data_IF_364561032529
#
_entry.id   IF_364561032529
#
_cell.length_a   1.000
_cell.length_b   1.000
_cell.length_c   1.000
_cell.angle_alpha   90.00
_cell.angle_beta   90.00
_cell.angle_gamma   90.00
#
_symmetry.space_group_name_H-M   'P 1'
#
loop_
_entity.id
_entity.type
_entity.pdbx_description
1 polymer ?
#
# COMPACT_ATOMS: atom_id res chain seq x y z
N UNK A 1 -10.45 -24.85 -18.52
CA UNK A 1 -8.95 -25.05 -18.42
C UNK A 1 -8.76 -26.09 -18.11
N UNK A 2 -8.06 -27.32 -18.97
CA UNK A 2 -7.93 -28.55 -18.98
C UNK A 2 -6.98 -28.81 -18.27
N UNK A 3 -6.96 -30.62 -18.07
CA UNK A 3 -6.29 -31.18 -16.48
C UNK A 3 -4.36 -30.45 -16.77
N UNK A 4 -4.05 -30.50 -18.09
CA UNK A 4 -2.64 -30.36 -18.75
C UNK A 4 -2.35 -29.04 -18.12
N UNK A 5 -3.18 -28.30 -19.07
CA UNK A 5 -2.84 -26.53 -18.51
C UNK A 5 -2.87 -25.78 -17.02
N UNK A 6 -3.50 -26.40 -16.39
CA UNK A 6 -3.41 -26.78 -14.96
C UNK A 6 -2.13 -27.04 -14.23
N UNK A 7 -1.72 -28.02 -14.55
CA UNK A 7 -0.42 -28.73 -14.11
C UNK A 7 0.74 -28.04 -14.13
N UNK A 8 0.64 -27.42 -15.78
CA UNK A 8 1.47 -26.25 -16.19
C UNK A 8 1.62 -25.07 -15.38
N UNK A 9 0.61 -24.50 -15.15
CA UNK A 9 0.29 -23.22 -14.00
C UNK A 9 1.24 -23.86 -12.67
N UNK A 10 0.25 -24.96 -12.41
CA UNK A 10 0.92 -25.25 -10.82
C UNK A 10 2.73 -24.81 -10.89
N UNK A 11 2.87 -25.98 -11.87
CA UNK A 11 4.75 -26.16 -12.10
C UNK A 11 5.10 -24.45 -11.71
N UNK A 12 4.57 -23.78 -12.91
CA UNK A 12 4.75 -22.05 -13.08
C UNK A 12 4.56 -21.43 -11.75
N UNK A 13 3.92 -21.28 -10.99
CA UNK A 13 3.66 -21.19 -9.62
C UNK A 13 4.71 -21.45 -8.56
N UNK A 14 4.88 -22.65 -8.77
CA UNK A 14 5.85 -23.41 -7.76
C UNK A 14 7.24 -23.12 -8.05
N UNK A 15 7.55 -22.56 -9.11
CA UNK A 15 9.00 -21.95 -9.61
C UNK A 15 8.97 -20.85 -9.44
N UNK A 16 8.04 -19.44 -8.89
CA UNK A 16 8.57 -18.27 -8.33
C UNK A 16 8.16 -18.26 -7.19
N UNK A 17 8.81 -17.08 -6.27
CA UNK A 17 8.31 -16.79 -4.90
C UNK A 17 7.35 -15.37 -4.81
N UNK A 18 6.54 -15.80 -3.61
CA UNK A 18 5.21 -15.12 -3.73
C UNK A 18 5.32 -14.27 -3.01
N UNK A 19 4.60 -12.69 -2.84
CA UNK A 19 4.78 -11.97 -1.45
C UNK A 19 3.05 -12.33 -1.37
N UNK A 20 2.42 -11.63 -2.15
CA UNK A 20 0.80 -12.13 -2.04
C UNK A 20 0.31 -13.76 -1.81
N UNK A 21 -0.79 -13.90 -1.43
CA UNK A 21 -1.48 -15.01 -1.68
C UNK A 21 -2.24 -14.81 -2.32
N UNK A 22 -2.58 -14.89 -3.99
CA UNK A 22 -3.51 -14.49 -5.03
C UNK A 22 -4.12 -16.15 -5.16
N UNK A 23 -5.66 -15.85 -5.36
CA UNK A 23 -6.25 -17.12 -5.85
C UNK A 23 -6.44 -17.16 -7.54
N UNK A 24 -6.10 -18.40 -7.86
CA UNK A 24 -5.31 -17.84 -9.41
C UNK A 24 -6.74 -18.79 -9.91
N UNK A 25 -8.01 -19.02 -9.29
CA UNK A 25 -8.96 -20.29 -9.99
C UNK A 25 -8.28 -21.34 -10.05
N UNK A 26 -9.41 -22.35 -10.47
CA UNK A 26 -9.39 -23.81 -10.49
C UNK A 26 -7.98 -24.38 -9.12
N UNK A 27 -8.39 -23.97 -8.20
CA UNK A 27 -7.76 -24.41 -6.27
C UNK A 27 -6.42 -24.12 -6.59
N UNK A 28 -6.12 -22.97 -7.65
CA UNK A 28 -4.26 -22.90 -7.54
C UNK A 28 -4.20 -21.36 -6.75
N UNK A 29 -3.74 -21.53 -5.85
CA UNK A 29 -3.21 -20.29 -5.09
C UNK A 29 -1.64 -20.13 -4.76
N UNK A 30 -1.19 -19.12 -4.97
CA UNK A 30 0.05 -18.58 -5.07
C UNK A 30 0.58 -18.66 -3.65
N UNK A 31 1.70 -19.44 -3.02
CA UNK A 31 2.19 -19.67 -1.97
C UNK A 31 2.63 -18.06 -0.93
N UNK A 32 2.28 -16.84 -1.03
CA UNK A 32 2.54 -15.69 -0.74
C UNK A 32 2.93 -15.82 1.02
N UNK A 33 3.68 -15.02 1.11
CA UNK A 33 4.31 -14.52 2.60
C UNK A 33 3.70 -13.82 3.34
N UNK A 34 2.50 -13.35 2.90
CA UNK A 34 1.65 -12.02 3.37
C UNK A 34 0.54 -13.13 3.44
N UNK A 35 -0.31 -12.71 4.63
CA UNK A 35 -1.80 -12.89 5.32
C UNK A 35 -2.62 -11.77 4.11
N UNK A 36 -2.40 -11.83 2.89
CA UNK A 36 -3.16 -11.08 2.24
C UNK A 36 -4.70 -10.68 2.33
N UNK A 37 -5.40 -12.41 2.78
CA UNK A 37 -7.09 -11.64 3.12
C UNK A 37 -7.19 -10.93 4.18
N UNK A 38 -6.45 -11.24 5.44
CA UNK A 38 -6.48 -10.74 6.56
C UNK A 38 -5.91 -9.29 6.32
N UNK A 39 -5.39 -8.68 5.53
CA UNK A 39 -4.43 -7.46 5.35
C UNK A 39 -5.65 -6.93 4.57
N UNK A 40 -6.24 -7.62 3.19
CA UNK A 40 -7.16 -6.68 2.32
C UNK A 40 -8.72 -6.72 3.48
N UNK A 41 -8.92 -7.16 4.25
CA UNK A 41 -10.13 -6.83 5.19
C UNK A 41 -9.60 -5.93 6.12
N UNK A 42 -8.24 -5.07 6.71
CA UNK A 42 -7.86 -4.16 7.32
C UNK A 42 -8.12 -2.64 6.44
N UNK A 43 -8.17 -2.81 5.42
CA UNK A 43 -8.19 -2.00 4.19
C UNK A 43 -9.33 -0.79 4.19
N UNK A 44 -10.05 -1.82 4.75
CA UNK A 44 -11.63 -0.90 4.69
C UNK A 44 -11.80 -0.55 2.56
N UNK A 45 -11.33 -1.05 1.79
CA UNK A 45 -11.62 -1.10 0.45
C UNK A 45 -13.25 -1.03 0.24
N UNK A 46 -13.65 0.22 -0.99
CA UNK A 46 -15.12 0.09 -1.30
C UNK A 46 -15.67 -1.24 -1.88
N UNK A 47 -16.48 -1.53 -1.59
CA UNK A 47 -17.10 -2.88 -1.84
C UNK A 47 -17.85 -3.02 -3.21
N UNK A 48 -17.68 -1.52 -4.18
CA UNK A 48 -17.59 -1.59 -5.53
C UNK A 48 -16.96 -0.08 -5.64
N UNK A 49 -15.78 -0.61 -6.76
CA UNK A 49 -15.27 0.85 -7.91
C UNK A 49 -15.56 1.06 -8.91
N UNK A 50 -17.08 0.40 -9.40
CA UNK A 50 -17.32 0.87 -10.19
C UNK A 50 -17.17 2.54 -10.89
N UNK A 51 -16.97 2.73 -12.32
CA UNK A 51 -16.57 3.65 -12.92
C UNK A 51 -15.16 4.39 -12.60
N UNK A 52 -14.44 4.14 -11.40
CA UNK A 52 -13.28 4.91 -10.01
C UNK A 52 -11.76 3.96 -11.23
N UNK A 53 -11.24 4.74 -11.83
CA UNK A 53 -9.49 4.84 -11.62
C UNK A 53 -9.21 4.34 -10.65
N UNK A 54 -8.00 3.27 -10.59
CA UNK A 54 -7.62 2.92 -9.48
C UNK A 54 -5.99 2.88 -9.60
N UNK A 55 -5.10 3.37 -9.16
CA UNK A 55 -3.13 3.67 -9.27
C UNK A 55 -3.15 2.49 -7.99
N UNK A 56 -2.70 1.35 -8.11
CA UNK A 56 -1.92 0.67 -7.05
C UNK A 56 -0.04 0.81 -6.92
N UNK A 57 0.49 1.46 -6.34
CA UNK A 57 2.20 1.85 -6.12
C UNK A 57 2.56 1.13 -5.21
N UNK A 58 3.62 0.30 -5.54
CA UNK A 58 4.19 -0.62 -4.75
C UNK A 58 3.24 -2.01 -4.96
N UNK A 59 3.07 -2.42 -5.78
CA UNK A 59 1.88 -3.80 -6.45
C UNK A 59 2.39 -5.10 -6.49
N UNK A 60 3.99 -5.07 -6.83
CA UNK A 60 4.74 -6.67 -6.86
C UNK A 60 4.28 -7.45 -7.72
N UNK A 61 3.11 -8.57 -7.20
CA UNK A 61 2.44 -9.57 -7.17
C UNK A 61 1.20 -9.15 -8.22
N UNK A 62 0.64 -7.82 -7.83
CA UNK A 62 -0.70 -7.60 -8.46
C UNK A 62 -1.88 -7.81 -7.59
N UNK A 63 -1.56 -8.50 -6.25
CA UNK A 63 -2.80 -8.98 -5.63
C UNK A 63 -4.07 -7.59 -5.35
N UNK A 64 -3.66 -6.74 -4.72
CA UNK A 64 -4.61 -5.23 -4.82
C UNK A 64 -5.03 -4.99 -6.11
N UNK A 65 -4.11 -4.81 -6.93
CA UNK A 65 -4.16 -3.95 -8.34
C UNK A 65 -5.67 -5.43 -9.19
N UNK A 66 -5.49 -6.24 -8.84
CA UNK A 66 -6.65 -7.56 -9.38
C UNK A 66 -7.77 -7.08 -8.54
N UNK A 67 -7.57 -6.99 -7.14
CA UNK A 67 -8.74 -6.85 -6.25
C UNK A 67 -9.72 -6.09 -6.98
N UNK A 68 -8.99 -4.42 -6.97
CA UNK A 68 -9.32 -3.02 -7.85
C UNK A 68 -10.21 -3.42 -8.98
N UNK A 69 -9.90 -4.35 -10.00
CA UNK A 69 -10.35 -5.06 -10.98
C UNK A 69 -11.47 -5.72 -10.82
N UNK A 70 -11.52 -6.63 -10.16
CA UNK A 70 -12.60 -7.70 -9.12
C UNK A 70 -14.00 -7.00 -8.80
N UNK A 71 -13.43 -5.36 -8.10
CA UNK A 71 -14.48 -4.92 -7.59
C UNK A 71 -14.85 -3.45 -8.75
N UNK A 72 -14.88 -4.45 -9.88
CA UNK A 72 -15.07 -3.15 -10.85
C UNK A 72 -14.77 -1.92 -11.51
N UNK A 73 -13.26 -1.34 -11.03
CA UNK A 73 -12.72 -0.34 -11.27
C UNK A 73 -12.60 -0.12 -12.91
N UNK A 74 -12.92 0.63 -13.48
CA UNK A 74 -13.07 0.83 -15.05
C UNK A 74 -11.80 1.00 -15.85
N UNK A 75 -10.59 1.36 -14.69
CA UNK A 75 -8.82 1.44 -14.89
C UNK A 75 -8.46 0.75 -13.98
N UNK A 76 -7.47 0.06 -13.90
CA UNK A 76 -6.36 -0.02 -13.09
C UNK A 76 -5.04 -0.32 -13.59
N UNK A 77 -4.29 0.52 -12.50
CA UNK A 77 -2.73 0.33 -12.94
C UNK A 77 -1.87 0.03 -12.14
N UNK A 78 -0.93 -0.70 -12.24
CA UNK A 78 -0.27 -1.11 -11.06
C UNK A 78 0.88 -0.44 -11.93
N UNK A 79 1.94 -0.12 -10.42
CA UNK A 79 2.93 0.38 -10.30
C UNK A 79 4.39 0.34 -9.42
N UNK A 80 5.39 -0.13 -9.98
CA UNK A 80 6.02 -0.56 -9.09
C UNK A 80 7.47 -0.97 -9.50
N UNK A 81 8.34 -0.38 -9.34
CA UNK A 81 10.08 -0.26 -9.78
C UNK A 81 10.88 -1.24 -9.16
N UNK A 82 10.73 -1.13 -7.85
CA UNK A 82 11.72 -1.95 -6.74
C UNK A 82 11.45 -3.28 -6.59
N UNK A 83 10.36 -3.83 -6.56
CA UNK A 83 10.34 -5.17 -6.54
C UNK A 83 10.32 -5.95 -8.28
N UNK A 84 9.95 -4.93 -9.02
CA UNK A 84 9.88 -5.49 -10.40
C UNK A 84 11.49 -5.47 -11.04
N UNK A 85 12.11 -5.00 -10.53
CA UNK A 85 13.95 -5.01 -10.73
C UNK A 85 14.31 -6.22 -10.31
N UNK A 86 13.81 -7.03 -9.27
CA UNK A 86 14.40 -7.52 -8.55
C UNK A 86 15.09 -7.46 -7.35
N UNK A 87 14.60 -6.12 -6.88
CA UNK A 87 15.30 -5.36 -5.91
C UNK A 87 15.04 -5.69 -3.93
N UNK A 88 13.52 -5.90 -4.46
CA UNK A 88 12.41 -6.56 -3.37
C UNK A 88 13.16 -7.95 -2.48
N UNK A 89 12.54 -7.82 -1.65
CA UNK A 89 12.78 -8.89 -0.32
C UNK A 89 12.70 -10.36 -0.74
N UNK A 90 13.19 -11.11 -1.64
CA UNK A 90 12.82 -12.62 -1.80
C UNK A 90 12.43 -12.99 -2.89
N UNK A 91 12.71 -11.96 -4.04
CA UNK A 91 11.73 -12.10 -5.39
C UNK A 91 12.97 -12.05 -6.23
N UNK A 92 13.84 -12.25 -6.34
CA UNK A 92 14.98 -12.27 -7.78
C UNK A 92 14.23 -12.29 -8.90
N UNK A 93 12.91 -12.85 -9.05
CA UNK A 93 12.57 -12.85 -10.52
C UNK A 93 11.83 -11.69 -11.21
N UNK A 94 11.93 -10.61 -10.28
CA UNK A 94 11.48 -9.57 -10.99
C UNK A 94 9.65 -9.21 -10.93
N UNK A 95 9.06 -8.98 -12.05
CA UNK A 95 8.14 -9.23 -12.46
C UNK A 95 7.14 -9.96 -12.88
N UNK A 96 7.96 -11.30 -12.68
CA UNK A 96 7.30 -12.49 -13.79
C UNK A 96 6.04 -12.83 -12.53
N UNK A 97 6.41 -12.79 -11.27
CA UNK A 97 4.99 -13.13 -10.41
C UNK A 97 3.54 -12.17 -11.02
N UNK A 98 3.53 -10.89 -11.55
CA UNK A 98 2.91 -10.11 -11.48
C UNK A 98 2.07 -10.51 -13.08
N UNK A 99 3.21 -11.22 -13.93
CA UNK A 99 2.52 -11.37 -15.19
C UNK A 99 2.12 -12.58 -15.22
N UNK A 100 2.64 -13.74 -14.51
CA UNK A 100 1.99 -15.15 -14.20
C UNK A 100 0.38 -14.98 -13.63
N UNK A 101 0.34 -14.16 -12.76
CA UNK A 101 -0.95 -13.92 -12.27
C UNK A 101 -2.09 -13.18 -13.29
N UNK A 102 -1.26 -12.06 -13.49
CA UNK A 102 -2.31 -10.96 -14.78
C UNK A 102 -2.81 -12.18 -15.70
N UNK A 103 -1.76 -13.17 -16.36
CA UNK A 103 -1.92 -13.81 -17.48
C UNK A 103 -3.24 -15.22 -16.94
N UNK A 104 -3.00 -15.77 -15.55
CA UNK A 104 -3.79 -16.87 -15.00
C UNK A 104 -5.36 -16.16 -14.95
N UNK A 105 -5.31 -15.18 -14.42
CA UNK A 105 -6.79 -14.63 -14.10
C UNK A 105 -7.47 -14.01 -15.72
N UNK A 106 -6.49 -13.78 -16.70
CA UNK A 106 -7.10 -12.87 -17.93
C UNK A 106 -7.46 -11.74 -17.62
N UNK A 107 -6.97 -11.12 -16.62
CA UNK A 107 -6.49 -9.25 -15.77
C UNK A 107 -6.38 -8.55 -17.19
N UNK A 108 -6.77 -7.41 -17.13
CA UNK A 108 -6.46 -6.38 -17.92
C UNK A 108 -5.80 -4.93 -17.36
N UNK A 109 -5.45 -4.97 -15.92
CA UNK A 109 -5.08 -4.30 -15.38
C UNK A 109 -3.56 -3.96 -16.61
N UNK A 110 -3.77 -2.49 -16.29
CA UNK A 110 -1.90 -2.05 -16.89
C UNK A 110 -1.17 -2.06 -15.85
N UNK A 111 -0.03 -1.81 -16.45
CA UNK A 111 1.39 -2.18 -15.33
C UNK A 111 2.18 -0.99 -16.00
N UNK A 112 3.09 -0.20 -15.07
CA UNK A 112 4.10 0.77 -15.25
C UNK A 112 5.11 0.38 -14.29
N UNK A 113 5.93 0.52 -14.82
CA UNK A 113 7.38 0.35 -14.44
C UNK A 113 7.71 1.53 -14.17
N UNK A 114 7.58 2.18 -12.90
CA UNK A 114 8.52 3.61 -12.28
C UNK A 114 8.47 3.71 -11.37
N UNK A 115 9.25 4.21 -10.78
CA UNK A 115 9.48 4.59 -9.07
C UNK A 115 8.80 5.67 -8.18
N UNK A 116 8.59 5.37 -7.22
CA UNK A 116 7.21 6.40 -6.74
C UNK A 116 7.88 7.61 -7.05
N UNK A 117 9.18 8.07 -6.61
CA UNK A 117 9.47 9.75 -6.94
C UNK A 117 9.82 10.60 -7.81
N UNK A 118 9.20 9.18 -9.12
CA UNK A 118 9.22 9.64 -10.59
C UNK A 118 7.33 9.82 -10.84
N UNK A 119 6.48 9.81 -10.33
CA UNK A 119 5.12 10.05 -10.33
C UNK A 119 4.88 11.44 -10.58
N UNK A 120 4.23 11.39 -11.84
CA UNK A 120 3.70 12.79 -12.17
C UNK A 120 2.13 12.41 -12.87
N UNK A 121 1.25 13.82 -13.37
CA UNK A 121 0.13 13.84 -13.63
C UNK A 121 0.65 13.63 -15.62
N UNK A 122 1.69 13.91 -15.81
CA UNK A 122 2.07 13.70 -17.26
C UNK A 122 2.59 12.30 -17.49
N UNK A 123 3.09 11.44 -16.92
CA UNK A 123 3.99 10.25 -16.77
C UNK A 123 2.53 9.48 -16.73
N UNK A 124 1.66 9.02 -15.80
CA UNK A 124 0.96 8.31 -15.61
C UNK A 124 -0.97 8.41 -15.48
N UNK A 125 -0.93 10.12 -15.40
CA UNK A 125 -2.35 10.63 -15.24
C UNK A 125 -2.73 10.87 -13.76
N UNK A 126 -4.27 10.88 -13.58
CA UNK A 126 -4.81 11.12 -12.32
C UNK A 126 -5.68 9.97 -11.81
N UNK A 127 -6.05 9.56 -10.91
CA UNK A 127 -6.77 8.37 -10.37
C UNK A 127 -7.90 8.68 -8.92
N UNK A 128 -8.82 7.84 -9.27
CA UNK A 128 -10.34 8.25 -8.37
C UNK A 128 -10.01 8.00 -6.94
N UNK A 129 -8.81 6.96 -7.35
CA UNK A 129 -8.33 6.03 -5.99
C UNK A 129 -7.01 5.53 -6.02
N UNK A 130 -5.97 5.99 -5.35
CA UNK A 130 -4.85 5.56 -5.10
C UNK A 130 -4.48 4.41 -4.14
N UNK A 131 -3.62 3.45 -3.91
CA UNK A 131 -3.60 2.41 -3.09
C UNK A 131 -1.81 2.72 -2.84
N UNK A 132 -1.49 2.62 -1.81
CA UNK A 132 -0.09 3.03 -1.32
C UNK A 132 0.36 2.28 -0.20
N UNK A 133 0.18 0.45 -0.58
CA UNK A 133 0.12 -0.18 0.45
C UNK A 133 1.67 -0.70 1.37
N UNK A 134 2.08 -0.41 2.36
CA UNK A 134 3.03 -0.87 2.80
C UNK A 134 4.40 -0.57 1.99
N UNK A 135 4.78 0.33 1.31
CA UNK A 135 5.56 1.38 0.93
C UNK A 135 6.71 2.27 1.57
N UNK A 136 5.47 3.64 1.95
CA UNK A 136 5.80 4.91 2.70
C UNK A 136 7.15 4.61 3.65
N UNK A 137 7.27 3.61 4.39
CA UNK A 137 8.36 3.56 5.54
C UNK A 137 9.85 2.78 4.45
N UNK A 138 9.47 2.70 3.54
CA UNK A 138 10.47 2.36 2.93
C UNK A 138 11.39 3.12 1.88
N UNK A 139 10.80 3.97 1.85
CA UNK A 139 11.34 5.81 1.27
C UNK A 139 12.25 6.43 1.90
N UNK A 140 13.19 6.60 1.14
CA UNK A 140 14.30 7.64 1.82
C UNK A 140 13.49 9.36 2.49
N UNK A 141 12.83 9.30 1.01
CA UNK A 141 12.32 11.02 1.57
C UNK A 141 10.28 10.75 1.28
N UNK A 142 10.05 10.21 2.62
CA UNK A 142 8.47 10.11 2.88
C UNK A 142 7.79 10.81 2.54
N UNK A 143 7.70 12.40 2.86
CA UNK A 143 7.33 13.35 2.54
C UNK A 143 7.10 14.23 0.97
N UNK A 144 8.21 13.96 0.31
CA UNK A 144 8.23 14.38 -1.11
C UNK A 144 7.97 13.15 -1.98
N UNK A 145 7.72 11.96 -1.35
CA UNK A 145 6.72 10.66 -2.21
C UNK A 145 5.36 11.05 -1.97
N UNK A 146 4.79 11.44 -0.91
CA UNK A 146 3.74 11.98 -0.84
C UNK A 146 2.98 13.08 -1.43
N UNK A 147 4.22 13.90 -1.60
CA UNK A 147 4.00 14.83 -2.59
C UNK A 147 3.20 14.55 -3.96
N UNK A 148 4.17 13.24 -4.79
CA UNK A 148 4.35 12.72 -6.10
C UNK A 148 2.77 11.99 -5.59
N UNK A 149 2.47 10.97 -5.02
CA UNK A 149 1.51 10.33 -4.99
C UNK A 149 0.11 10.97 -4.80
N UNK A 150 0.34 12.23 -3.61
CA UNK A 150 -1.11 13.31 -3.84
C UNK A 150 -1.10 14.51 -5.03
N UNK A 151 0.18 14.42 -5.82
CA UNK A 151 -0.26 14.96 -7.30
C UNK A 151 -1.09 14.25 -8.64
N UNK A 152 -1.02 12.69 -8.46
CA UNK A 152 -1.47 11.78 -8.98
C UNK A 152 -2.90 11.29 -8.26
N UNK A 153 -2.95 12.26 -7.21
CA UNK A 153 -4.26 11.14 -6.30
C UNK A 153 -5.63 12.78 -6.64
N UNK A 154 -6.50 12.46 -7.41
CA UNK A 154 -7.78 13.19 -7.80
C UNK A 154 -8.73 13.01 -6.76
N UNK A 155 -9.22 11.89 -6.27
CA UNK A 155 -10.22 11.88 -4.75
C UNK A 155 -9.45 10.78 -3.84
N UNK A 156 -9.31 10.11 -3.65
CA UNK A 156 -8.76 9.30 -2.46
C UNK A 156 -7.41 8.28 -2.29
N UNK A 157 -6.78 8.53 -1.96
CA UNK A 157 -5.22 7.74 -1.06
C UNK A 157 -6.33 6.79 0.00
N UNK A 158 -5.72 5.56 -0.44
CA UNK A 158 -5.71 4.33 0.85
C UNK A 158 -4.02 4.42 0.82
N UNK A 159 -3.85 4.57 2.38
CA UNK A 159 -2.58 4.32 2.43
C UNK A 159 -1.85 3.59 3.64
N UNK A 160 -1.03 2.57 3.83
CA UNK A 160 -1.25 1.46 4.36
C UNK A 160 0.54 1.50 5.54
N UNK A 161 1.26 1.82 6.49
CA UNK A 161 2.25 2.22 6.56
C UNK A 161 2.41 1.54 7.96
N UNK A 162 3.54 1.07 8.17
CA UNK A 162 4.21 0.88 9.96
C UNK A 162 4.00 2.26 10.80
N UNK A 163 3.92 1.96 11.65
CA UNK A 163 3.59 3.27 12.80
C UNK A 163 4.45 2.49 14.20
N UNK A 164 5.21 3.99 14.20
CA UNK A 164 6.04 4.00 15.98
C UNK A 164 5.45 4.95 16.81
N UNK A 165 5.92 4.94 17.88
CA UNK A 165 5.67 5.63 19.12
C UNK A 165 4.22 6.04 19.21
N UNK A 166 3.18 4.95 19.49
CA UNK A 166 1.94 4.75 19.37
C UNK A 166 1.26 5.72 20.92
N UNK A 167 2.58 6.13 21.56
CA UNK A 167 1.85 6.66 22.78
C UNK A 167 1.89 8.03 23.03
N UNK A 168 3.22 8.75 21.50
CA UNK A 168 3.11 9.72 21.43
C UNK A 168 2.41 10.87 21.12
N UNK A 169 2.17 12.04 21.84
CA UNK A 169 0.59 12.49 20.70
C UNK A 169 1.42 13.91 19.99
N UNK A 170 2.57 14.23 20.12
CA UNK A 170 2.75 14.93 19.49
C UNK A 170 3.24 14.05 17.67
N UNK A 171 3.40 15.23 16.84
CA UNK A 171 3.58 14.59 15.56
C UNK A 171 5.56 14.25 15.26
N UNK A 172 6.04 12.89 15.46
CA UNK A 172 7.06 12.61 15.55
C UNK A 172 7.04 11.56 14.55
N UNK A 173 8.49 10.69 13.91
CA UNK A 173 8.84 10.10 13.09
C UNK A 173 10.49 9.39 13.67
N UNK A 174 10.02 8.04 14.08
CA UNK A 174 11.30 7.25 14.14
C UNK A 174 12.26 7.41 12.76
N UNK A 175 13.47 7.28 13.10
CA UNK A 175 14.50 7.00 11.73
C UNK A 175 15.34 6.41 12.34
N UNK A 176 15.45 4.74 11.22
CA UNK A 176 15.90 3.61 11.23
C UNK A 176 17.47 3.42 10.20
N UNK A 177 18.22 3.77 10.52
CA UNK A 177 20.05 4.05 9.53
C UNK A 177 20.13 2.23 9.05
N UNK A 178 19.90 1.44 9.85
CA UNK A 178 19.91 -0.08 9.18
C UNK A 178 18.84 -0.87 9.77
N UNK A 179 18.66 -2.54 10.69
CA UNK A 179 17.99 -3.65 10.17
C UNK A 179 16.98 -3.64 11.27
N UNK A 180 16.61 -2.34 12.36
CA UNK A 180 16.06 -2.45 13.64
C UNK A 180 14.93 -2.33 13.44
N UNK A 181 14.07 -2.19 12.60
CA UNK A 181 12.41 -1.89 11.86
C UNK A 181 12.63 -3.51 11.17
N UNK A 182 12.16 -4.17 11.66
CA UNK A 182 11.85 -5.55 10.80
C UNK A 182 12.54 -6.04 10.52
N UNK A 183 13.91 -5.97 10.66
CA UNK A 183 15.13 -7.02 10.27
C UNK A 183 15.50 -6.55 8.68
N UNK A 184 15.04 -5.75 8.36
CA UNK A 184 14.85 -5.05 6.96
C UNK A 184 15.68 -3.98 6.71
N UNK A 185 17.24 -3.89 6.27
CA UNK A 185 17.60 -2.26 5.77
C UNK A 185 16.95 -1.22 5.36
N UNK A 186 15.69 -1.78 4.80
CA UNK A 186 15.29 -0.80 3.63
C UNK A 186 13.53 -0.31 4.14
N UNK A 187 13.80 -0.46 5.46
CA UNK A 187 13.07 0.03 6.31
C UNK A 187 13.40 1.61 7.22
N UNK A 188 13.17 2.63 6.69
CA UNK A 188 13.98 3.78 7.11
C UNK A 188 13.20 4.22 8.22
N UNK A 189 11.36 4.67 8.31
CA UNK A 189 10.30 5.46 9.09
C UNK A 189 10.12 4.30 9.72
N UNK A 190 8.87 5.22 10.91
CA UNK A 190 8.25 4.89 11.83
C UNK A 190 7.71 6.20 12.19
N UNK A 191 6.80 6.94 11.25
CA UNK A 191 6.12 7.86 12.02
C UNK A 191 5.05 7.45 12.80
N UNK A 192 4.46 8.04 13.88
CA UNK A 192 3.45 8.17 14.81
C UNK A 192 2.23 8.52 14.00
N UNK A 193 1.03 7.79 14.04
CA UNK A 193 -0.25 8.25 13.82
C UNK A 193 -0.48 10.27 13.73
N UNK A 194 -0.35 10.54 14.13
CA UNK A 194 -0.48 12.43 13.99
C UNK A 194 0.71 12.79 13.43
N UNK A 195 1.78 12.57 13.30
CA UNK A 195 2.61 12.34 11.93
C UNK A 195 2.08 12.63 10.28
N UNK A 196 1.69 11.17 10.36
CA UNK A 196 0.66 10.42 8.84
C UNK A 196 -0.29 11.43 8.55
N UNK A 197 -1.05 11.98 9.72
CA UNK A 197 -2.01 12.88 10.01
C UNK A 197 -1.08 14.47 9.60
N UNK A 198 -0.21 14.57 9.56
CA UNK A 198 0.12 16.31 9.38
C UNK A 198 0.74 16.15 8.20
N UNK A 199 1.67 15.10 7.39
CA UNK A 199 2.16 14.43 6.63
C UNK A 199 1.08 14.72 5.31
N UNK A 200 0.29 14.26 5.49
CA UNK A 200 -1.10 13.82 4.20
C UNK A 200 -1.72 15.11 4.07
N UNK A 201 -1.67 16.00 5.31
CA UNK A 201 -2.53 17.27 4.79
C UNK A 201 -1.24 18.36 4.29
N UNK A 202 -0.26 18.01 4.67
CA UNK A 202 0.95 18.70 4.01
C UNK A 202 0.68 18.67 2.65
N UNK A 203 0.95 17.53 1.99
CA UNK A 203 0.66 17.60 0.81
C UNK A 203 -1.11 17.42 0.20
N UNK A 204 -1.53 18.39 0.83
CA UNK A 204 -3.19 18.79 -0.23
C UNK A 204 -3.92 17.53 0.03
N UNK A 205 -4.12 16.72 1.03
CA UNK A 205 -5.30 16.08 1.52
C UNK A 205 -6.35 16.80 2.29
N UNK A 206 -7.26 16.95 2.24
CA UNK A 206 -8.40 18.12 2.88
C UNK A 206 -8.86 16.99 4.39
N UNK A 207 -9.67 16.24 4.20
CA UNK A 207 -9.60 14.96 5.42
C UNK A 207 -8.81 13.93 5.46
N UNK A 208 -8.61 13.61 6.66
CA UNK A 208 -7.61 12.40 7.00
C UNK A 208 -7.99 11.42 8.43
N UNK A 209 -8.59 10.22 7.76
CA UNK A 209 -9.34 9.24 8.54
C UNK A 209 -8.21 7.97 9.16
N UNK A 210 -8.41 7.77 10.50
CA UNK A 210 -7.61 6.56 10.83
C UNK A 210 -8.43 5.23 10.64
N UNK A 211 -8.66 4.53 10.19
CA UNK A 211 -9.57 3.44 10.02
C UNK A 211 -9.43 2.34 10.64
N UNK A 212 -7.75 1.56 10.61
CA UNK A 212 -7.04 0.44 11.77
C UNK A 212 -7.56 0.80 13.15
N UNK A 213 -8.09 0.70 14.11
CA UNK A 213 -8.15 0.65 15.18
C UNK A 213 -6.81 0.02 16.12
N UNK A 214 -6.20 0.71 16.27
CA UNK A 214 -4.74 0.76 16.90
C UNK A 214 -4.85 -0.13 18.29
N UNK A 215 -4.08 -1.46 18.68
CA UNK A 215 -4.16 -2.29 19.91
C UNK A 215 -4.42 -1.16 20.96
N UNK A 216 -5.07 -1.62 21.86
CA UNK A 216 -5.07 -0.92 23.41
C UNK A 216 -3.96 -1.27 24.14
N UNK A 217 -3.19 -0.03 24.93
CA UNK A 217 -2.37 -0.84 25.76
C UNK A 217 -2.37 -2.04 26.43
N UNK A 218 -3.13 -2.33 27.08
CA UNK A 218 -3.12 -3.54 27.37
C UNK A 218 -3.01 -5.30 26.25
N UNK A 219 -3.29 -4.79 25.85
CA UNK A 219 -2.95 -6.07 24.59
C UNK A 219 -1.91 -5.74 23.82
N UNK A 220 -1.15 -4.26 23.58
CA UNK A 220 0.03 -4.38 22.95
C UNK A 220 1.12 -4.73 24.14
N UNK A 221 0.79 -4.68 25.62
CA UNK A 221 1.91 -5.00 26.25
C UNK A 221 1.62 -6.85 26.10
N UNK A 222 0.48 -7.56 26.67
CA UNK A 222 0.17 -9.19 26.33
C UNK A 222 1.07 -9.35 25.14
N UNK A 223 1.10 -9.01 24.02
CA UNK A 223 1.63 -9.20 22.50
C UNK A 223 3.07 -8.95 23.18
N UNK A 224 3.76 -8.52 23.22
CA UNK A 224 5.15 -8.39 23.57
C UNK A 224 5.85 -9.69 24.87
N UNK A 225 4.71 -9.81 26.04
CA UNK A 225 5.40 -10.60 26.65
C UNK A 225 5.33 -12.07 25.79
N UNK A 226 4.23 -12.28 25.03
CA UNK A 226 4.14 -13.82 24.22
C UNK A 226 5.37 -13.34 22.92
N UNK A 227 5.28 -12.42 22.49
CA UNK A 227 6.65 -12.50 21.69
C UNK A 227 7.99 -12.74 22.25
N UNK A 228 8.08 -12.04 23.70
CA UNK A 228 9.42 -12.45 24.11
C UNK A 228 9.41 -13.73 25.17
N UNK A 229 8.35 -14.63 25.39
CA UNK A 229 8.13 -15.81 25.50
C UNK A 229 8.68 -16.83 24.31
N UNK A 230 8.46 -16.86 23.27
CA UNK A 230 8.65 -17.05 21.78
C UNK A 230 10.21 -16.79 21.16
N UNK A 231 11.06 -16.32 21.80
CA UNK A 231 12.11 -15.63 22.11
C UNK A 231 12.62 -14.57 21.02
N UNK A 232 11.30 -14.03 20.70
CA UNK A 232 11.56 -12.78 19.46
C UNK A 232 12.13 -11.69 20.68
N UNK A 233 13.35 -11.30 20.50
CA UNK A 233 14.05 -10.11 21.47
C UNK A 233 13.47 -8.88 20.80
N UNK A 234 12.29 -8.32 20.60
CA UNK A 234 11.16 -7.20 20.38
C UNK A 234 10.32 -6.85 21.10
N UNK A 235 10.08 -7.28 22.37
CA UNK A 235 9.68 -6.54 23.45
C UNK A 235 9.20 -4.92 23.13
N UNK A 236 10.34 -4.32 23.12
CA UNK A 236 9.96 -2.38 22.71
C UNK A 236 9.44 -2.26 21.11
N UNK A 237 9.63 -2.91 20.49
CA UNK A 237 9.29 -3.09 19.09
C UNK A 237 7.72 -3.27 19.41
N UNK A 238 7.23 -4.41 19.92
CA UNK A 238 5.98 -5.14 19.95
C UNK A 238 5.34 -3.88 20.69
N UNK A 239 5.37 -3.40 21.33
CA UNK A 239 4.64 -2.22 22.35
C UNK A 239 4.90 -1.14 21.81
N UNK A 240 5.76 -0.73 20.76
CA UNK A 240 5.38 0.33 20.69
C UNK A 240 4.89 0.72 18.81
N UNK A 241 5.20 -0.45 17.78
CA UNK A 241 4.37 -0.25 16.38
C UNK A 241 3.51 -1.04 16.11
N UNK A 242 2.96 -0.56 15.07
CA UNK A 242 2.06 -1.32 14.71
C UNK A 242 1.87 -1.07 12.99
N UNK A 243 1.17 -1.79 12.19
CA UNK A 243 0.68 -1.02 10.83
C UNK A 243 -0.66 -0.64 11.17
N UNK A 244 -1.19 0.53 10.49
CA UNK A 244 -1.50 1.14 10.62
C UNK A 244 -2.89 2.11 9.03
N UNK A 245 -4.03 1.95 9.02
CA UNK A 245 -4.78 1.80 7.59
C UNK A 245 -4.95 3.48 8.02
N UNK A 246 -4.57 4.74 6.87
CA UNK A 246 -5.29 5.50 6.63
C UNK A 246 -5.90 6.29 5.27
N UNK A 247 -7.25 6.63 5.47
CA UNK A 247 -8.01 7.30 4.39
C UNK A 247 -7.69 8.45 4.32
N UNK A 248 -7.37 9.30 2.97
CA UNK A 248 -7.29 10.62 2.46
C UNK A 248 -7.86 11.06 1.35
N UNK A 249 -8.82 12.15 2.00
CA UNK A 249 -9.39 12.44 0.49
C UNK A 249 -8.60 14.04 0.00
N UNK A 250 -9.00 14.30 -1.12
CA UNK A 250 -9.25 15.59 -1.60
C UNK A 250 -10.71 15.98 -1.42
N UNK A 251 -10.44 17.28 -1.61
CA UNK A 251 -11.73 18.13 -2.01
C UNK A 251 -12.32 17.53 -2.82
N UNK A 252 -13.41 17.72 -3.25
CA UNK A 252 -13.99 17.39 -4.27
C UNK A 252 -14.14 18.60 -5.22
N UNK A 253 -12.98 18.97 -6.47
CA UNK A 253 -13.13 20.06 -7.06
C UNK A 253 -14.06 20.97 -7.95
N UNK A 254 -14.82 20.82 -6.95
CA UNK A 254 -16.49 21.49 -7.24
C UNK A 254 -16.20 23.25 -7.46
N UNK A 255 -16.42 23.70 -8.53
CA UNK A 255 -16.49 24.95 -8.87
C UNK A 255 -16.30 26.05 -8.13
N UNK A 256 -15.53 26.80 -8.05
CA UNK A 256 -14.93 27.66 -7.54
C UNK A 256 -15.89 28.82 -8.13
N UNK A 257 -17.42 29.14 -7.74
CA UNK A 257 -18.05 30.41 -7.73
C UNK A 257 -17.14 31.57 -7.55
N UNK A 258 -16.62 32.29 -8.51
CA UNK A 258 -16.36 33.65 -8.36
C UNK A 258 -17.33 34.44 -8.23
N UNK A 259 -17.78 34.49 -6.68
CA UNK A 259 -18.59 35.76 -6.39
C UNK A 259 -17.74 37.08 -6.31
N UNK A 260 -17.45 37.26 -7.74
CA UNK A 260 -17.25 39.20 -7.59
C UNK A 260 -18.11 39.88 -6.47
N UNK A 261 -17.20 40.49 -5.61
CA UNK A 261 -17.87 41.47 -4.87
C UNK A 261 -17.31 42.29 -5.73
N UNK A 262 -17.54 43.46 -6.54
CA UNK A 262 -17.93 44.62 -6.65
C UNK A 262 -17.34 45.50 -5.85
N UNK A 263 -16.70 45.85 -5.24
CA UNK A 263 -16.74 47.24 -4.55
C UNK A 263 -16.71 48.60 -5.81
N UNK A 264 -17.78 49.09 -5.77
CA UNK A 264 -17.41 50.50 -5.62
C UNK A 264 -18.71 51.35 -4.83
N UNK A 265 -18.17 52.64 -5.08
CA UNK A 265 -17.12 53.95 -4.84
C UNK A 265 -16.76 54.27 -3.41
#
# INVERSE_FOLDING_TARGET
MNAKAQEDLRSRVAALRWYHTIDLGHQIRTPGVDDTPLRLARLDLPASLAECSVLDIGAWDGFFSFEAERRGASRVVAADWYSWHGLGWGTPQGKAGFELAREALGSHVEDFDIDVMDLSPERVGTFDVVLLLGVLYHLPHPLLALERVASVTRGRLILETVVDMIGVRRPAAAFYPASELGGDPTNWWGPNVPAVHGMLRTVGFDRVDTVTALPSAPYRALRSLVHCWRGKNRLRQAFRQDRAVFHAWKAASGRSGFSGHAAGP
#
